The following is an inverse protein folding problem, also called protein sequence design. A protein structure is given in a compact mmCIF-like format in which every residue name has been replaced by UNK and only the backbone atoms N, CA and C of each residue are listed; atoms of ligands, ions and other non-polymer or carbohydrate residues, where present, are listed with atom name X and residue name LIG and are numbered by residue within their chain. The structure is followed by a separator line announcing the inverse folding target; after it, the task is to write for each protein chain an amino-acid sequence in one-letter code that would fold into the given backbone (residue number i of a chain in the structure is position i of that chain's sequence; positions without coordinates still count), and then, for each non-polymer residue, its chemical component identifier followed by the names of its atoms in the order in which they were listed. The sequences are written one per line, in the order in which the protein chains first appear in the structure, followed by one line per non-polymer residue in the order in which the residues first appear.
data_IF_688318855361
#
_entry.id   IF_688318855361
#
_cell.length_a   1.000
_cell.length_b   1.000
_cell.length_c   1.000
_cell.angle_alpha   90.00
_cell.angle_beta   90.00
_cell.angle_gamma   90.00
#
_symmetry.space_group_name_H-M   'P 1'
#
loop_
_entity.id
_entity.type
_entity.pdbx_description
1 polymer ?
#
# COMPACT_ATOMS: atom_id res chain seq x y z
N UNK A 1 -14.11 -5.44 19.55
CA UNK A 1 -12.59 -5.46 19.05
C UNK A 1 -12.96 -5.67 17.79
N UNK A 2 -12.33 -4.75 16.92
CA UNK A 2 -11.76 -4.81 15.79
C UNK A 2 -10.24 -4.99 15.51
N UNK A 3 -10.28 -6.31 14.47
CA UNK A 3 -9.29 -6.54 14.19
C UNK A 3 -8.43 -5.61 13.60
N UNK A 4 -6.87 -5.60 13.86
CA UNK A 4 -6.06 -4.98 12.90
C UNK A 4 -5.05 -5.73 11.79
N UNK A 5 -5.50 -5.73 10.68
CA UNK A 5 -3.96 -6.11 10.02
C UNK A 5 -3.64 -5.26 9.35
N UNK A 6 -2.04 -5.33 9.22
CA UNK A 6 -1.19 -4.58 9.48
C UNK A 6 -0.60 -5.06 7.62
N UNK A 7 -0.31 -3.83 6.73
CA UNK A 7 0.76 -3.99 5.44
C UNK A 7 1.77 -2.57 5.68
N UNK A 8 2.90 -3.72 5.14
CA UNK A 8 3.95 -3.16 4.70
C UNK A 8 4.53 -3.10 3.91
N UNK A 9 4.67 -1.70 3.31
CA UNK A 9 5.41 -1.48 1.91
C UNK A 9 7.01 -1.43 2.03
N UNK A 10 7.87 -2.33 1.33
CA UNK A 10 9.50 -1.92 1.57
C UNK A 10 9.98 -2.30 -0.19
N UNK A 11 11.17 -1.14 -0.11
CA UNK A 11 11.50 -1.53 -1.29
C UNK A 11 12.84 -0.68 -1.49
N UNK A 12 13.45 -0.12 -2.27
CA UNK A 12 14.51 0.89 -2.05
C UNK A 12 14.19 2.34 -2.79
N UNK A 13 13.46 2.64 -3.72
CA UNK A 13 12.76 3.23 -4.31
C UNK A 13 11.64 4.20 -3.61
N UNK A 14 12.01 4.60 -2.76
CA UNK A 14 10.63 5.88 -1.88
C UNK A 14 9.34 6.26 -2.84
N UNK A 15 9.70 6.98 -3.80
CA UNK A 15 8.58 6.95 -5.05
C UNK A 15 7.49 5.95 -5.41
N UNK A 16 8.48 5.27 -5.88
CA UNK A 16 7.56 3.59 -6.07
C UNK A 16 6.68 2.92 -4.71
N UNK A 17 7.22 3.13 -3.26
CA UNK A 17 6.87 2.76 -2.61
C UNK A 17 5.38 3.35 -2.23
N UNK A 18 5.71 5.08 -2.02
CA UNK A 18 4.85 5.82 -2.10
C UNK A 18 3.60 5.87 -2.80
N UNK A 19 3.79 5.69 -4.03
CA UNK A 19 3.28 5.43 -5.22
C UNK A 19 1.86 4.10 -5.07
N UNK A 20 2.84 2.94 -4.71
CA UNK A 20 1.98 1.67 -4.13
C UNK A 20 1.34 1.64 -2.66
N UNK A 21 1.82 2.49 -1.31
CA UNK A 21 1.27 2.71 -0.92
C UNK A 21 -0.02 3.47 -1.07
N UNK A 22 -0.24 4.36 -1.58
CA UNK A 22 -1.74 5.23 -2.08
C UNK A 22 -2.65 4.07 -2.76
N UNK A 23 -1.59 3.22 -3.67
CA UNK A 23 -2.49 2.86 -4.58
C UNK A 23 -3.17 1.74 -3.61
N UNK A 24 -2.73 0.74 -2.39
CA UNK A 24 -3.56 -0.22 -1.61
C UNK A 24 -4.40 0.79 -0.62
N UNK A 25 -3.72 2.05 -0.46
CA UNK A 25 -5.06 2.58 0.76
C UNK A 25 -6.31 2.99 -0.02
N UNK A 26 -6.23 3.02 -1.36
CA UNK A 26 -7.50 3.95 -2.27
C UNK A 26 -8.43 2.58 -2.40
N UNK A 27 -7.51 1.42 -2.94
CA UNK A 27 -8.59 0.40 -3.00
C UNK A 27 -8.95 -0.52 -1.51
N UNK A 28 -8.25 -0.21 -0.59
CA UNK A 28 -8.85 -0.44 0.57
C UNK A 28 -10.34 0.49 1.23
N UNK A 29 -10.16 1.54 1.01
CA UNK A 29 -11.54 2.58 0.71
C UNK A 29 -11.83 2.11 -0.02
N UNK A 30 -12.11 1.73 -0.85
CA UNK A 30 -13.10 1.62 -2.12
C UNK A 30 -13.90 0.33 -1.44
N UNK A 31 -13.18 -0.33 -0.69
CA UNK A 31 -13.95 -1.76 -0.06
C UNK A 31 -14.74 -1.75 1.04
N UNK A 32 -14.91 -0.01 1.25
CA UNK A 32 -15.13 0.45 2.74
C UNK A 32 -14.67 -0.33 3.75
N UNK A 33 -13.09 -0.33 3.64
CA UNK A 33 -12.73 -0.75 4.98
C UNK A 33 -12.05 0.51 5.47
N UNK A 34 -11.52 1.00 6.93
CA UNK A 34 -11.11 1.44 7.52
C UNK A 34 -9.52 1.29 7.50
N UNK A 35 -8.85 2.81 6.86
CA UNK A 35 -7.55 2.76 6.24
C UNK A 35 -6.63 3.60 7.75
N UNK A 36 -5.43 3.02 8.35
CA UNK A 36 -5.11 4.03 9.00
C UNK A 36 -3.68 3.85 8.38
N UNK A 37 -3.16 5.61 8.29
CA UNK A 37 -1.61 5.68 8.06
C UNK A 37 -0.65 5.39 9.00
N UNK A 38 0.50 5.04 9.05
CA UNK A 38 1.52 4.95 10.54
C UNK A 38 2.91 5.67 9.31
N UNK A 39 3.07 7.05 9.59
CA UNK A 39 3.83 7.73 9.63
C UNK A 39 3.46 9.12 8.51
N UNK A 40 4.30 10.14 8.18
CA UNK A 40 3.64 11.36 6.91
C UNK A 40 3.32 11.02 5.77
N UNK A 41 1.87 10.75 5.18
CA UNK A 41 2.01 10.23 4.08
C UNK A 41 1.20 11.82 3.30
N UNK A 42 1.77 12.50 2.49
CA UNK A 42 1.33 13.46 1.80
C UNK A 42 0.15 13.01 0.67
N UNK A 43 -0.64 13.78 0.86
CA UNK A 43 -1.68 13.70 -0.38
C UNK A 43 -1.34 13.50 -1.83
N UNK A 44 -1.63 12.63 -2.71
CA UNK A 44 -1.56 13.09 -3.79
C UNK A 44 -2.68 13.10 -4.74
N UNK A 45 -2.47 13.63 -5.78
CA UNK A 45 -3.34 14.13 -6.38
C UNK A 45 -3.80 12.85 -7.44
N UNK A 46 -5.28 12.66 -7.60
CA UNK A 46 -5.71 11.10 -8.03
C UNK A 46 -4.89 11.36 -9.88
N UNK A 47 -5.11 12.29 -10.73
CA UNK A 47 -4.07 11.56 -12.01
C UNK A 47 -2.66 11.92 -11.90
N UNK A 48 -1.61 12.42 -10.50
CA UNK A 48 -0.72 12.16 -10.19
C UNK A 48 -0.51 10.70 -10.11
N UNK A 49 -1.21 10.28 -9.24
CA UNK A 49 -1.40 8.64 -8.82
C UNK A 49 -1.37 7.51 -9.89
N UNK A 50 -2.52 8.31 -11.04
CA UNK A 50 -2.13 6.96 -12.19
C UNK A 50 -1.20 7.58 -13.16
N UNK A 51 -1.02 8.30 -13.32
CA UNK A 51 0.82 8.90 -14.43
C UNK A 51 1.60 8.09 -13.28
N UNK A 52 1.71 7.73 -12.04
CA UNK A 52 3.10 7.42 -11.86
C UNK A 52 2.53 5.56 -11.86
N UNK A 53 1.37 5.05 -11.92
CA UNK A 53 1.19 3.63 -11.51
C UNK A 53 1.83 3.19 -12.97
N UNK A 54 1.27 4.01 -13.94
CA UNK A 54 1.20 3.74 -15.91
C UNK A 54 2.58 3.69 -15.74
N UNK A 55 3.57 4.74 -15.19
CA UNK A 55 5.09 4.42 -14.96
C UNK A 55 5.71 3.37 -14.67
N UNK A 56 5.09 3.12 -13.63
CA UNK A 56 5.76 1.65 -12.89
C UNK A 56 5.19 0.69 -13.75
N UNK A 57 3.94 0.07 -14.03
CA UNK A 57 3.45 -0.43 -15.33
C UNK A 57 4.82 -0.69 -16.36
N UNK A 58 4.75 0.90 -17.05
CA UNK A 58 6.03 0.31 -18.07
C UNK A 58 7.66 0.01 -17.58
N UNK A 59 8.04 0.00 -16.45
CA UNK A 59 8.68 -0.36 -16.40
C UNK A 59 9.42 -1.85 -15.62
N UNK A 60 8.02 -2.38 -15.55
CA UNK A 60 7.45 -3.85 -15.58
C UNK A 60 7.94 -4.29 -13.88
N UNK A 61 7.60 -3.28 -13.16
CA UNK A 61 8.26 -2.95 -11.87
C UNK A 61 6.57 -4.27 -11.38
N UNK A 62 7.37 -5.14 -10.63
CA UNK A 62 6.78 -6.22 -9.54
C UNK A 62 6.89 -5.93 -8.14
N UNK A 63 5.24 -6.59 -7.68
CA UNK A 63 4.87 -6.33 -6.19
C UNK A 63 4.71 -7.95 -5.98
N UNK A 64 5.58 -8.15 -4.60
CA UNK A 64 5.21 -9.45 -3.96
C UNK A 64 4.36 -9.29 -2.77
N UNK A 65 3.33 -9.93 -2.88
CA UNK A 65 2.59 -10.00 -1.55
C UNK A 65 2.75 -11.34 -0.57
N UNK A 66 2.75 -10.88 0.21
CA UNK A 66 3.32 -12.40 1.58
C UNK A 66 2.26 -12.26 2.76
N UNK A 67 1.93 -13.12 3.01
CA UNK A 67 1.41 -13.67 4.10
C UNK A 67 2.33 -14.19 5.00
N UNK A 68 2.26 -13.89 5.82
CA UNK A 68 2.91 -13.79 7.46
C UNK A 68 2.45 -14.46 8.64
N UNK A 69 1.67 -15.48 9.76
CA UNK A 69 1.51 -15.66 11.08
C UNK A 69 2.63 -14.65 11.95
N UNK A 70 1.51 -14.18 12.81
CA UNK A 70 2.61 -13.63 13.77
C UNK A 70 2.82 -15.19 14.83
N UNK A 71 3.75 -14.94 15.31
CA UNK A 71 4.22 -15.61 16.30
C UNK A 71 3.42 -15.49 17.65
N UNK A 72 2.86 -17.05 18.09
CA UNK A 72 1.98 -16.56 19.39
C UNK A 72 0.77 -16.50 19.16
N UNK A 73 0.15 -16.32 17.69
CA UNK A 73 -0.94 -15.96 17.62
C UNK A 73 -1.78 -17.13 17.42
N UNK A 74 -3.20 -17.37 17.92
CA UNK A 74 -3.36 -18.35 17.69
C UNK A 74 -5.25 -18.15 16.91
N UNK A 75 -5.50 -18.88 16.06
CA UNK A 75 -6.42 -18.47 15.21
C UNK A 75 -7.33 -19.60 15.50
#
# INVERSE_FOLDING_TARGET
MSPLITITVSGESDRAKSTIVHTIRRALKDASLDVRDDGDQSAIAVTTLYEEQTRLAMTHTQCLIRIEALIGEHS
#
